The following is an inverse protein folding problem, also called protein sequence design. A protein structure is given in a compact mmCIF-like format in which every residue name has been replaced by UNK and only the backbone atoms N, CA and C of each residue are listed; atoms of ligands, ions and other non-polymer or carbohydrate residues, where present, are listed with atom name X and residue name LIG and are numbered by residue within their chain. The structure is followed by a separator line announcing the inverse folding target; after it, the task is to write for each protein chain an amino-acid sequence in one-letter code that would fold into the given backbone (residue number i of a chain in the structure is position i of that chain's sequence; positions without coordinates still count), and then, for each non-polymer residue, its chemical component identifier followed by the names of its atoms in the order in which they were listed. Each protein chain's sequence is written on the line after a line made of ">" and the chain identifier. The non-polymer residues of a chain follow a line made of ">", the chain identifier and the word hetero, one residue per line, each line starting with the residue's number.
data_IF_677263801327
#
_entry.id   IF_677263801327
#
_cell.length_a   1.000
_cell.length_b   1.000
_cell.length_c   1.000
_cell.angle_alpha   90.00
_cell.angle_beta   90.00
_cell.angle_gamma   90.00
#
_symmetry.space_group_name_H-M   'P 1'
#
loop_
_entity.id
_entity.type
_entity.pdbx_description
1 polymer ?
#
# COMPACT_ATOMS: atom_id res chain seq x y z
N UNK A 1 4.09 11.91 -6.98
CA UNK A 1 3.08 10.18 -7.65
C UNK A 1 1.87 10.71 -7.42
N UNK A 2 1.18 9.68 -8.56
CA UNK A 2 -0.24 9.48 -8.21
C UNK A 2 -0.38 8.19 -8.40
N UNK A 3 -1.21 7.37 -6.95
CA UNK A 3 -1.62 6.28 -7.03
C UNK A 3 -2.77 6.14 -6.98
N UNK A 4 -3.52 4.84 -7.86
CA UNK A 4 -5.07 4.42 -7.76
C UNK A 4 -5.06 3.66 -6.53
N UNK A 5 -6.23 3.53 -5.98
CA UNK A 5 -6.55 2.46 -4.93
C UNK A 5 -8.17 2.35 -4.95
N UNK A 6 -8.86 1.45 -4.64
CA UNK A 6 -9.87 0.91 -4.64
C UNK A 6 -10.77 1.48 -3.49
N UNK A 7 -11.83 1.98 -3.58
CA UNK A 7 -12.69 2.71 -2.50
C UNK A 7 -12.49 2.01 -0.89
N UNK A 8 -12.24 0.75 -1.08
CA UNK A 8 -12.29 -0.24 -0.16
C UNK A 8 -10.65 -0.41 0.78
N UNK A 9 -10.20 -0.04 -0.33
CA UNK A 9 -8.55 -0.17 0.34
C UNK A 9 -8.23 1.51 1.17
N UNK A 10 -8.99 2.55 -0.41
CA UNK A 10 -8.53 3.95 0.82
C UNK A 10 -9.10 3.60 2.23
N UNK A 11 -10.18 3.21 2.11
CA UNK A 11 -11.25 3.34 3.76
C UNK A 11 -9.82 2.71 4.55
N UNK A 12 -9.72 1.94 4.76
CA UNK A 12 -8.77 0.94 5.56
C UNK A 12 -7.68 1.74 5.37
N UNK A 13 -6.61 2.52 4.51
CA UNK A 13 -5.90 2.99 5.07
C UNK A 13 -6.21 4.52 5.52
N UNK A 14 -7.03 4.87 5.06
CA UNK A 14 -7.81 6.48 6.04
C UNK A 14 -8.31 6.19 7.60
N UNK A 15 -8.47 4.53 7.71
CA UNK A 15 -9.08 4.36 9.26
C UNK A 15 -8.32 3.90 9.94
N UNK A 16 -7.09 3.33 9.16
CA UNK A 16 -5.48 2.92 10.13
C UNK A 16 -5.38 1.56 9.84
N UNK A 17 -6.64 1.05 9.50
CA UNK A 17 -6.33 -0.61 9.36
C UNK A 17 -5.21 -0.85 8.83
N UNK A 18 -4.94 -0.32 7.33
CA UNK A 18 -4.12 -1.01 6.60
C UNK A 18 -2.87 -0.20 6.63
N UNK A 19 -1.99 -0.45 7.40
CA UNK A 19 -0.18 0.47 7.51
C UNK A 19 0.92 -0.17 6.72
N UNK A 20 0.77 -1.06 5.51
CA UNK A 20 1.39 -0.86 4.54
C UNK A 20 0.61 -0.62 3.25
N UNK A 21 1.31 -0.04 2.17
CA UNK A 21 1.08 -0.64 0.91
C UNK A 21 1.85 -1.00 -0.13
N UNK A 22 1.50 -1.90 -1.03
CA UNK A 22 1.84 -3.02 -2.02
C UNK A 22 2.17 -3.00 -2.99
N UNK A 23 2.98 -3.21 -3.60
CA UNK A 23 3.01 -2.73 -5.55
C UNK A 23 3.93 -3.65 -5.32
N UNK A 24 3.82 -3.70 -6.87
CA UNK A 24 5.39 -4.16 -7.64
C UNK A 24 6.50 -3.74 -7.93
N UNK A 25 6.49 -2.51 -8.13
CA UNK A 25 7.56 -1.54 -8.01
C UNK A 25 7.10 -0.13 -7.31
N UNK A 26 8.03 0.43 -6.67
CA UNK A 26 8.32 1.24 -5.06
C UNK A 26 9.65 1.44 -5.65
N UNK A 27 9.72 3.26 -5.25
CA UNK A 27 11.33 3.49 -5.59
C UNK A 27 12.43 3.66 -4.02
N UNK A 28 13.25 2.89 -3.65
CA UNK A 28 13.64 2.86 -2.28
C UNK A 28 13.73 4.55 -1.82
N UNK A 29 12.68 4.55 -1.86
CA UNK A 29 12.98 6.15 -0.67
C UNK A 29 11.40 6.87 -0.85
N UNK A 30 11.63 7.61 0.44
CA UNK A 30 10.26 7.66 0.62
C UNK A 30 9.39 8.66 -0.18
N UNK A 31 8.22 8.69 -0.45
CA UNK A 31 7.65 9.38 -1.55
C UNK A 31 6.49 10.00 -0.92
N UNK A 32 5.58 10.77 -1.69
CA UNK A 32 4.72 11.35 -1.20
C UNK A 32 3.42 11.17 -2.38
N UNK A 33 2.13 10.10 -2.16
CA UNK A 33 1.46 10.18 -3.19
C UNK A 33 0.49 11.07 -3.33
N UNK A 34 -0.72 11.24 -4.27
CA UNK A 34 -1.90 11.72 -4.16
C UNK A 34 -2.42 10.28 -4.37
N UNK A 35 -3.62 10.28 -3.82
CA UNK A 35 -4.79 8.77 -4.02
C UNK A 35 -5.91 9.63 -4.71
N UNK A 36 -5.75 8.66 -5.63
CA UNK A 36 -6.99 8.65 -6.79
C UNK A 36 -7.97 7.16 -6.71
N UNK A 37 -8.82 7.94 -6.12
CA UNK A 37 -9.89 6.55 -5.73
C UNK A 37 -10.67 6.16 -7.03
N UNK A 38 -10.65 5.31 -7.27
CA UNK A 38 -11.76 4.36 -8.64
C UNK A 38 -13.15 4.43 -7.89
N UNK A 39 -13.60 3.87 -9.41
CA UNK A 39 -15.20 3.91 -9.59
C UNK A 39 -15.76 3.63 -8.02
N UNK A 40 -16.47 4.04 -7.41
CA UNK A 40 -17.58 5.23 -7.96
C UNK A 40 -16.98 6.61 -8.16
N UNK A 41 -16.27 6.60 -7.01
CA UNK A 41 -15.49 8.33 -6.43
C UNK A 41 -15.10 8.73 -7.40
N UNK A 42 -14.10 8.32 -8.35
CA UNK A 42 -13.13 9.04 -9.80
C UNK A 42 -13.08 10.42 -9.27
N UNK A 43 -12.34 10.15 -7.97
CA UNK A 43 -11.29 11.44 -7.78
C UNK A 43 -9.91 11.30 -6.93
N UNK A 44 -9.22 12.54 -6.63
CA UNK A 44 -8.45 12.48 -5.80
C UNK A 44 -8.79 13.06 -4.56
N UNK A 45 -8.68 11.98 -2.95
CA UNK A 45 -9.52 12.80 -2.14
C UNK A 45 -8.47 12.55 -1.08
N UNK A 46 -7.20 12.11 -1.02
CA UNK A 46 -6.30 12.10 -0.48
C UNK A 46 -4.42 12.25 -0.62
N UNK A 47 -4.01 11.99 -0.01
CA UNK A 47 -2.56 12.18 0.10
C UNK A 47 -1.89 11.19 1.29
N UNK A 48 -1.07 10.37 0.66
CA UNK A 48 0.06 9.34 1.38
C UNK A 48 1.23 9.50 1.57
N UNK A 49 1.80 9.48 2.50
CA UNK A 49 3.00 9.67 2.89
C UNK A 49 3.59 8.04 2.89
N UNK A 50 4.70 7.71 2.21
CA UNK A 50 4.95 6.29 2.00
C UNK A 50 6.79 6.43 2.33
N UNK A 51 6.77 5.79 3.78
CA UNK A 51 8.43 5.77 4.21
C UNK A 51 9.21 4.62 3.52
N UNK A 52 9.69 3.64 4.90
CA UNK A 52 10.42 2.32 4.51
C UNK A 52 9.84 1.41 3.28
N UNK A 53 10.82 1.29 2.49
CA UNK A 53 10.53 -0.11 1.46
C UNK A 53 10.90 -0.87 2.21
N UNK A 54 10.19 -2.27 2.05
CA UNK A 54 10.99 -3.63 2.62
C UNK A 54 10.46 -4.79 1.18
N UNK A 55 11.31 -5.57 0.83
CA UNK A 55 11.15 -6.72 0.14
C UNK A 55 10.31 -7.81 0.83
N UNK A 56 9.34 -8.38 -0.09
CA UNK A 56 8.48 -9.16 -0.08
C UNK A 56 8.57 -10.54 0.27
N UNK A 57 10.28 -10.63 -0.09
CA UNK A 57 11.19 -11.83 -0.65
C UNK A 57 12.07 -11.95 1.03
N UNK A 58 12.35 -10.75 1.58
CA UNK A 58 12.90 -11.10 2.78
C UNK A 58 11.84 -10.83 3.81
N UNK A 59 10.64 -10.72 4.14
CA UNK A 59 9.62 -11.04 4.81
C UNK A 59 9.44 -12.23 4.99
N UNK A 60 9.51 -12.93 3.42
CA UNK A 60 9.47 -14.40 3.59
C UNK A 60 10.34 -14.97 4.39
N UNK A 61 11.44 -14.48 4.33
CA UNK A 61 12.30 -15.23 5.59
C UNK A 61 12.07 -15.16 6.97
N UNK A 62 12.32 -13.65 7.30
CA UNK A 62 12.19 -12.56 8.67
C UNK A 62 10.96 -13.55 9.54
N UNK A 63 9.91 -14.01 8.72
CA UNK A 63 8.26 -14.65 9.16
C UNK A 63 8.22 -16.09 8.87
N UNK A 64 9.56 -16.70 8.40
CA UNK A 64 9.25 -18.48 8.13
C UNK A 64 8.48 -18.95 9.23
N UNK A 65 9.18 -18.94 10.66
CA UNK A 65 8.29 -19.35 11.36
C UNK A 65 6.66 -19.18 11.73
N UNK A 66 6.14 -18.06 11.54
CA UNK A 66 4.95 -17.61 11.21
C UNK A 66 4.25 -18.27 9.83
N UNK A 67 3.71 -19.28 9.91
CA UNK A 67 2.84 -20.05 8.91
C UNK A 67 1.48 -18.95 8.48
N UNK A 68 1.02 -17.68 9.32
CA UNK A 68 -0.10 -17.21 8.38
C UNK A 68 0.69 -16.14 8.16
N UNK A 69 1.60 -15.38 7.81
CA UNK A 69 2.21 -14.45 7.36
C UNK A 69 2.94 -15.19 6.10
N UNK A 70 3.55 -16.06 6.26
CA UNK A 70 4.21 -16.87 5.03
C UNK A 70 3.17 -16.92 4.28
N UNK A 71 1.50 -17.45 4.33
CA UNK A 71 1.04 -17.79 3.79
C UNK A 71 0.48 -16.63 2.93
N UNK A 72 0.24 -15.29 3.26
CA UNK A 72 -0.32 -13.96 3.42
C UNK A 72 0.63 -13.31 1.84
N UNK A 73 1.74 -13.30 2.71
CA UNK A 73 3.13 -13.38 2.15
C UNK A 73 3.57 -13.69 0.46
N UNK A 74 3.10 -14.91 0.69
CA UNK A 74 3.18 -16.28 -0.41
C UNK A 74 2.31 -15.40 -1.86
N UNK A 75 0.77 -15.18 -0.73
CA UNK A 75 -0.36 -14.57 -1.70
C UNK A 75 0.02 -13.47 -2.72
N UNK A 76 0.91 -12.48 -1.89
CA UNK A 76 1.09 -11.13 -2.40
C UNK A 76 2.19 -11.33 -3.67
N UNK A 77 2.92 -12.51 -3.36
CA UNK A 77 4.04 -13.02 -4.67
C UNK A 77 3.47 -13.51 -5.88
N UNK A 78 2.61 -14.64 -4.94
CA UNK A 78 2.24 -15.10 -6.50
C UNK A 78 1.30 -15.05 -6.96
N UNK A 79 -0.13 -14.34 -6.53
CA UNK A 79 -1.18 -14.08 -7.19
C UNK A 79 -1.35 -12.60 -7.56
N UNK A 80 -1.09 -11.59 -6.63
CA UNK A 80 -1.06 -9.87 -7.01
C UNK A 80 0.63 -9.97 -7.98
N UNK A 81 1.34 -10.66 -7.74
CA UNK A 81 2.92 -10.32 -8.81
C UNK A 81 3.23 -9.01 -7.75
N UNK A 82 3.04 -8.52 -6.38
CA UNK A 82 3.95 -7.71 -5.74
C UNK A 82 5.15 -8.07 -5.15
N UNK A 83 6.37 -6.89 -5.03
CA UNK A 83 7.68 -7.07 -4.77
C UNK A 83 7.44 -6.42 -3.35
N UNK A 84 7.24 -5.12 -3.64
CA UNK A 84 7.25 -4.54 -2.09
C UNK A 84 6.50 -4.02 -1.30
N UNK A 85 7.06 -4.04 -0.19
CA UNK A 85 5.46 -3.13 0.69
C UNK A 85 6.02 -1.80 0.99
N UNK A 86 5.28 -0.76 1.18
CA UNK A 86 5.88 0.30 1.96
C UNK A 86 5.21 1.14 2.97
N UNK A 87 6.03 1.64 4.02
CA UNK A 87 5.12 1.87 5.47
C UNK A 87 4.16 2.83 4.95
N UNK A 88 3.12 3.17 5.67
CA UNK A 88 2.05 4.18 5.42
C UNK A 88 2.77 5.02 6.50
N UNK A 89 3.64 5.70 6.67
CA UNK A 89 3.88 7.05 7.45
C UNK A 89 2.56 7.97 8.12
N UNK A 90 1.72 8.39 7.42
CA UNK A 90 1.07 9.78 7.21
C UNK A 90 0.11 9.24 6.16
N UNK A 91 -1.48 9.75 6.78
CA UNK A 91 -2.50 9.94 5.86
C UNK A 91 -3.16 11.55 5.65
N UNK A 92 -3.33 12.21 4.92
CA UNK A 92 -4.24 13.43 4.73
C UNK A 92 -5.66 12.89 3.93
N UNK A 93 -6.47 13.21 4.31
CA UNK A 93 -7.61 13.71 3.56
C UNK A 93 -7.46 15.21 2.66
N UNK A 94 -8.25 15.06 1.43
CA UNK A 94 -7.99 16.29 0.74
C UNK A 94 -9.27 17.10 0.53
N UNK A 95 -9.27 18.11 -0.14
CA UNK A 95 -11.02 18.10 -0.56
C UNK A 95 -10.59 17.68 -2.09
N UNK A 96 -11.65 17.04 -2.59
CA UNK A 96 -12.27 16.32 -3.82
C UNK A 96 -11.50 16.82 -4.86
N UNK A 97 -10.63 16.54 -5.59
CA UNK A 97 -10.14 17.00 -6.76
C UNK A 97 -10.23 16.20 -8.46
N UNK A 98 -10.53 16.64 -9.18
CA UNK A 98 -11.58 15.94 -10.13
C UNK A 98 -10.22 15.97 -11.48
#
# INVERSE_FOLDING_TARGET
>A
MLLSFRPDVYEKIKSGLKIFEHRRNFPDEPIMAYMYVSSPVKAITGVVYLGKRHCLSDWMEDYKEDSNAVTRIKEYIETYHYRYAMEIDRFQETSQIL
#
